data_IF_310518867948
#
_entry.id   IF_310518867948
#
_cell.length_a   1.000
_cell.length_b   1.000
_cell.length_c   1.000
_cell.angle_alpha   90.00
_cell.angle_beta   90.00
_cell.angle_gamma   90.00
#
_symmetry.space_group_name_H-M   'P 1'
#
loop_
_entity.id
_entity.type
_entity.pdbx_description
1 polymer ?
#
# COMPACT_ATOMS: atom_id res chain seq x y z
N UNK A 1 -8.53 -3.70 6.79
CA UNK A 1 -7.86 -4.74 6.40
C UNK A 1 -5.84 -3.88 5.86
N UNK A 2 -4.79 -5.24 6.43
CA UNK A 2 -3.81 -4.39 5.37
C UNK A 2 -3.52 -4.15 4.09
N UNK A 3 -2.68 -3.68 3.31
CA UNK A 3 -2.81 -3.67 2.38
C UNK A 3 -2.32 -5.09 1.39
N UNK A 4 -0.78 -5.73 2.35
CA UNK A 4 -0.65 -7.04 2.10
C UNK A 4 -1.76 -8.35 2.03
N UNK A 5 -2.50 -7.49 2.95
CA UNK A 5 -3.71 -8.72 3.14
C UNK A 5 -4.79 -9.28 1.47
N UNK A 6 -4.89 -8.27 0.58
CA UNK A 6 -5.22 -8.16 -0.56
C UNK A 6 -4.58 -9.17 -1.61
N UNK A 7 -5.40 -10.14 -1.81
CA UNK A 7 -5.16 -10.83 -3.10
C UNK A 7 -4.45 -10.15 -4.46
N UNK A 8 -3.93 -10.53 -5.22
CA UNK A 8 -3.53 -10.27 -6.76
C UNK A 8 -4.83 -9.65 -7.12
N UNK A 9 -5.14 -8.57 -7.74
CA UNK A 9 -5.60 -7.87 -8.87
C UNK A 9 -6.63 -7.57 -7.80
N UNK A 10 -6.94 -7.40 -6.58
CA UNK A 10 -7.98 -7.03 -5.80
C UNK A 10 -8.06 -5.30 -5.73
N UNK A 11 -9.50 -4.87 -5.95
CA UNK A 11 -9.18 -3.22 -5.68
C UNK A 11 -9.56 -2.88 -4.60
N UNK A 12 -9.37 -1.76 -3.54
CA UNK A 12 -9.37 -1.25 -2.62
C UNK A 12 -9.45 0.30 -2.50
N UNK A 13 -9.80 0.66 -1.00
CA UNK A 13 -9.81 2.10 -1.03
C UNK A 13 -8.79 2.50 -0.25
N UNK A 14 -7.95 3.63 0.42
CA UNK A 14 -7.42 3.57 1.42
C UNK A 14 -7.84 4.21 2.28
N UNK A 15 -7.93 3.75 3.72
CA UNK A 15 -8.46 3.70 4.87
C UNK A 15 -7.09 4.81 5.38
N UNK A 16 -6.31 4.69 6.03
CA UNK A 16 -4.89 5.50 6.31
C UNK A 16 -4.24 4.76 6.45
N UNK A 17 -3.07 5.81 6.51
CA UNK A 17 -1.61 5.31 6.51
C UNK A 17 -0.82 5.26 8.16
N UNK A 18 -0.24 4.09 8.56
CA UNK A 18 -0.16 4.65 10.38
C UNK A 18 0.85 5.66 10.55
N UNK A 19 0.93 5.91 11.52
CA UNK A 19 1.20 7.09 11.67
C UNK A 19 2.49 6.95 12.82
N UNK A 20 2.87 5.44 12.86
CA UNK A 20 4.29 5.29 13.28
C UNK A 20 4.32 3.21 12.75
N UNK A 21 5.93 3.36 13.13
CA UNK A 21 5.93 1.93 12.70
C UNK A 21 7.45 1.53 13.46
N UNK A 22 7.48 0.25 13.85
CA UNK A 22 8.53 -0.10 14.35
C UNK A 22 9.78 -0.17 13.30
N UNK A 23 9.56 -0.59 12.30
CA UNK A 23 10.20 -0.44 11.16
C UNK A 23 10.49 0.15 10.36
N UNK A 24 9.67 1.75 9.93
CA UNK A 24 9.36 2.36 8.82
C UNK A 24 9.73 3.32 9.80
N UNK A 25 10.42 4.65 9.27
CA UNK A 25 10.52 5.88 10.06
C UNK A 25 9.56 6.76 9.59
N UNK A 26 9.19 7.96 10.17
CA UNK A 26 7.75 8.72 10.05
C UNK A 26 8.24 9.93 8.83
N UNK A 27 9.04 9.53 7.99
CA UNK A 27 9.48 10.35 7.01
C UNK A 27 9.45 9.41 5.91
N UNK A 28 9.43 8.38 6.17
CA UNK A 28 9.07 7.47 4.79
C UNK A 28 7.38 7.28 4.98
N UNK A 29 6.52 7.04 5.94
CA UNK A 29 5.05 7.53 6.51
C UNK A 29 4.45 8.40 5.73
N UNK A 30 5.39 9.28 6.18
CA UNK A 30 4.65 10.73 5.61
C UNK A 30 4.85 11.03 3.97
N UNK A 31 5.63 10.24 3.41
CA UNK A 31 6.05 10.28 1.74
C UNK A 31 5.11 9.44 1.68
N UNK A 32 4.46 8.50 1.66
CA UNK A 32 3.37 7.45 1.36
C UNK A 32 2.01 8.19 0.92
N UNK A 33 2.14 9.27 2.53
CA UNK A 33 0.41 9.81 2.13
C UNK A 33 1.15 11.04 0.98
N UNK A 34 2.44 11.52 0.62
CA UNK A 34 2.42 12.52 -0.44
C UNK A 34 2.73 11.60 -1.73
N UNK A 35 2.79 10.89 -1.50
CA UNK A 35 2.54 9.80 -3.28
C UNK A 35 1.46 9.54 -3.48
N UNK A 36 -0.02 9.54 -2.43
CA UNK A 36 -1.36 9.28 -3.05
C UNK A 36 -1.58 8.60 -2.35
N UNK A 37 -1.06 7.85 -0.90
CA UNK A 37 -1.87 6.96 -0.37
C UNK A 37 -2.82 7.42 0.89
N UNK A 38 -3.86 8.33 0.24
CA UNK A 38 -4.75 9.05 0.95
C UNK A 38 -6.03 8.47 1.71
N UNK A 39 -6.29 8.69 2.79
CA UNK A 39 -7.82 8.05 2.94
C UNK A 39 -8.78 8.50 1.62
N UNK A 40 -9.79 7.32 1.42
CA UNK A 40 -10.25 7.57 0.29
C UNK A 40 -9.98 7.36 -0.97
N UNK A 41 -8.68 7.28 -1.50
CA UNK A 41 -8.24 7.42 -2.51
C UNK A 41 -8.33 5.35 -3.05
N UNK A 42 -8.75 5.54 -4.29
CA UNK A 42 -8.92 4.26 -4.69
C UNK A 42 -7.14 3.63 -4.93
N UNK A 43 -7.26 1.99 -4.88
CA UNK A 43 -6.20 1.41 -5.54
C UNK A 43 -6.39 0.09 -5.99
N UNK A 44 -5.54 -0.60 -6.84
CA UNK A 44 -5.16 -1.59 -6.84
C UNK A 44 -3.95 -2.21 -7.00
N UNK A 45 -3.77 -3.83 -5.98
CA UNK A 45 -2.87 -4.44 -6.04
C UNK A 45 -2.36 -5.28 -6.89
N UNK A 46 -2.19 -4.82 -8.05
CA UNK A 46 -2.01 -5.41 -9.30
C UNK A 46 -0.74 -6.94 -9.03
N UNK A 47 0.11 -7.07 -8.47
CA UNK A 47 0.56 -8.84 -8.23
C UNK A 47 1.94 -8.45 -7.16
N UNK A 48 2.28 -9.47 -6.44
CA UNK A 48 3.45 -9.33 -5.92
C UNK A 48 4.52 -10.28 -6.88
N UNK A 49 5.76 -9.48 -6.65
CA UNK A 49 7.05 -9.98 -7.11
C UNK A 49 7.37 -11.60 -6.89
N UNK A 50 8.28 -12.21 -7.50
CA UNK A 50 8.88 -13.81 -7.44
C UNK A 50 8.72 -14.11 -5.63
N UNK A 51 8.16 -15.35 -5.92
CA UNK A 51 7.54 -16.11 -4.99
C UNK A 51 6.59 -15.32 -4.20
N UNK A 52 5.73 -14.72 -4.73
CA UNK A 52 4.37 -14.04 -4.08
C UNK A 52 4.57 -12.97 -3.21
N UNK A 53 6.06 -12.13 -2.79
CA UNK A 53 6.33 -11.28 -1.99
C UNK A 53 6.48 -10.40 -2.25
N UNK A 54 7.55 -9.79 -2.42
CA UNK A 54 8.01 -8.33 -3.03
C UNK A 54 8.69 -7.81 -4.71
N UNK A 55 8.63 -7.13 -4.80
CA UNK A 55 7.72 -5.86 -4.61
C UNK A 55 6.49 -6.23 -4.68
N UNK A 56 5.48 -5.40 -4.06
CA UNK A 56 4.03 -5.45 -4.37
C UNK A 56 3.93 -4.13 -5.55
N UNK A 57 3.07 -4.63 -6.52
CA UNK A 57 2.91 -4.13 -7.41
C UNK A 57 1.54 -2.91 -7.33
N UNK A 58 1.63 -1.87 -7.03
CA UNK A 58 0.11 -1.21 -6.41
C UNK A 58 0.12 0.24 -7.78
N UNK A 59 -1.24 -0.18 -7.83
CA UNK A 59 -1.50 1.11 -8.92
C UNK A 59 -2.55 1.77 -7.96
N UNK A 60 -2.35 3.71 -8.15
CA UNK A 60 -3.05 4.23 -6.86
C UNK A 60 -2.77 5.98 -8.27
N UNK A 61 -4.35 5.88 -8.18
CA UNK A 61 -4.49 6.78 -9.20
C UNK A 61 -4.15 6.65 -10.75
N UNK A 62 -3.38 7.46 -11.62
CA UNK A 62 -2.49 6.97 -13.07
C UNK A 62 -0.96 6.55 -12.26
N UNK A 63 -0.41 6.08 -11.40
CA UNK A 63 1.24 5.65 -10.95
C UNK A 63 0.67 4.58 -10.56
N UNK A 64 1.72 3.84 -10.61
CA UNK A 64 2.32 2.33 -10.50
C UNK A 64 3.68 2.71 -9.46
N UNK A 65 3.49 1.91 -8.27
CA UNK A 65 3.89 1.70 -7.12
C UNK A 65 4.59 0.25 -6.84
N UNK A 66 5.96 0.28 -6.71
CA UNK A 66 6.30 -0.71 -6.35
C UNK A 66 7.17 -0.73 -4.95
N UNK A 67 6.58 -1.07 -3.93
CA UNK A 67 6.24 -1.09 -2.42
C UNK A 67 6.82 -2.27 -1.96
N UNK A 68 7.77 -2.20 -0.34
CA UNK A 68 8.52 -3.21 0.30
C UNK A 68 7.00 -3.59 1.26
N UNK A 69 7.21 -4.63 1.34
CA UNK A 69 6.37 -5.25 2.31
C UNK A 69 6.05 -4.56 3.37
N UNK A 70 7.10 -4.19 4.34
CA UNK A 70 7.22 -3.48 5.61
C UNK A 70 6.37 -2.08 4.86
N UNK A 71 6.71 -1.52 3.65
CA UNK A 71 5.66 -0.15 3.78
C UNK A 71 4.49 -0.28 3.18
N UNK A 72 4.40 -1.45 2.95
CA UNK A 72 2.21 -2.06 2.65
C UNK A 72 2.05 -2.06 3.46
N UNK A 73 2.35 -2.81 4.56
CA UNK A 73 1.99 -3.24 6.19
C UNK A 73 1.54 -2.10 7.05
N UNK A 74 2.18 -0.91 6.22
CA UNK A 74 1.41 0.39 7.03
C UNK A 74 0.44 0.89 6.55
N UNK A 75 -0.19 0.63 5.51
CA UNK A 75 -1.38 1.08 4.53
C UNK A 75 -2.42 0.04 5.25
N UNK A 76 -3.65 1.05 5.47
CA UNK A 76 -4.70 -0.01 5.99
C UNK A 76 -6.27 0.49 4.40
N UNK A 77 -6.49 -0.76 4.64
CA UNK A 77 -7.45 -0.67 3.12
C UNK A 77 -8.48 -1.10 3.57
N UNK A 78 -9.76 -0.53 2.83
CA UNK A 78 -10.82 -1.12 2.51
C UNK A 78 -11.52 -2.35 1.67
N UNK A 79 -11.59 -3.36 1.53
CA UNK A 79 -11.68 -3.95 -0.22
C UNK A 79 -13.13 -3.68 -0.68
N UNK A 80 -12.77 -3.35 -1.85
CA UNK A 80 -14.36 -3.22 -3.06
C UNK A 80 -14.67 -4.58 -2.99
#
# INVERSE_FOLDING_TARGET
MLLTDLPDGARATVRLVAAASPEIGPGLLRRLGELGFLPGEPLQLLRRGPGGREPLAVLIGETLFALRRLEAQCIDVEPL
#
